data_IF_176797242524
#
_entry.id   IF_176797242524
#
_cell.length_a   1.000
_cell.length_b   1.000
_cell.length_c   1.000
_cell.angle_alpha   90.00
_cell.angle_beta   90.00
_cell.angle_gamma   90.00
#
_symmetry.space_group_name_H-M   'P 1'
#
loop_
_entity.id
_entity.type
_entity.pdbx_description
1 polymer ?
#
# COMPACT_ATOMS: atom_id res chain seq x y z
N UNK A 1 13.72 -15.96 -2.57
CA UNK A 1 13.87 -15.14 -3.72
C UNK A 1 12.55 -13.89 -2.57
N UNK A 2 13.47 -12.58 -2.63
CA UNK A 2 13.13 -11.53 -2.13
C UNK A 2 11.80 -11.16 -2.53
N UNK A 3 10.71 -11.17 -1.55
CA UNK A 3 9.54 -10.48 -1.50
C UNK A 3 9.51 -8.90 -2.32
N UNK A 4 8.26 -8.69 -2.52
CA UNK A 4 8.19 -7.31 -2.98
C UNK A 4 7.07 -6.72 -1.62
N UNK A 5 7.17 -5.33 -1.97
CA UNK A 5 6.46 -4.53 -0.60
C UNK A 5 5.81 -3.36 -1.50
N UNK A 6 4.63 -2.83 -1.18
CA UNK A 6 4.12 -1.34 -1.34
C UNK A 6 4.10 -1.16 0.31
N UNK A 7 5.13 0.41 0.35
CA UNK A 7 5.00 0.94 1.64
C UNK A 7 3.85 2.42 1.15
N UNK A 8 3.01 2.31 2.36
CA UNK A 8 2.08 3.51 1.19
C UNK A 8 1.71 4.09 3.16
N UNK A 9 1.74 5.66 3.08
CA UNK A 9 1.60 6.68 4.01
C UNK A 9 0.79 7.62 3.39
N UNK A 10 -0.51 7.62 4.46
CA UNK A 10 -1.90 8.45 3.34
C UNK A 10 -2.42 9.14 4.57
N UNK A 11 -3.13 10.50 4.23
CA UNK A 11 -3.74 11.56 5.11
C UNK A 11 -4.95 11.41 4.52
N UNK A 12 -6.31 10.79 4.97
CA UNK A 12 -7.45 10.96 4.20
C UNK A 12 -8.15 11.92 4.82
N UNK A 13 -8.82 12.87 3.78
CA UNK A 13 -9.59 14.09 3.73
C UNK A 13 -10.84 14.06 4.25
N UNK A 14 -11.50 12.68 3.47
CA UNK A 14 -12.82 12.73 3.07
C UNK A 14 -12.80 11.16 3.59
N UNK A 15 -13.40 10.64 4.83
CA UNK A 15 -13.81 8.91 5.32
C UNK A 15 -14.41 8.72 4.30
N UNK A 16 -15.31 8.96 3.94
CA UNK A 16 -17.00 8.48 3.78
C UNK A 16 -16.45 8.45 1.90
N UNK A 17 -15.63 9.32 1.02
CA UNK A 17 -15.59 9.38 -0.20
C UNK A 17 -13.82 8.06 -0.56
N UNK A 18 -13.20 8.22 0.69
CA UNK A 18 -12.57 7.20 0.82
C UNK A 18 -12.30 5.98 1.01
N UNK A 19 -13.36 5.63 1.23
CA UNK A 19 -14.11 3.79 1.88
C UNK A 19 -14.09 3.18 0.55
N UNK A 20 -14.31 3.78 -0.84
CA UNK A 20 -14.81 2.87 -1.65
C UNK A 20 -13.75 2.47 -2.37
N UNK A 21 -12.26 3.17 -2.32
CA UNK A 21 -10.99 2.95 -2.25
C UNK A 21 -10.23 1.59 -1.85
N UNK A 22 -10.76 2.06 -0.55
CA UNK A 22 -10.25 0.75 0.61
C UNK A 22 -10.75 -0.24 0.18
N UNK A 23 -11.67 -0.19 -0.31
CA UNK A 23 -13.06 -1.50 -0.31
C UNK A 23 -12.56 -2.53 -1.75
N UNK A 24 -11.70 -1.81 -2.36
CA UNK A 24 -11.63 -2.51 -3.95
C UNK A 24 -10.26 -2.73 -3.93
N UNK A 25 -9.56 -2.36 -3.05
CA UNK A 25 -8.36 -2.65 -2.71
C UNK A 25 -8.02 -4.11 -2.49
N UNK A 26 -8.31 -5.08 -1.92
CA UNK A 26 -7.96 -6.21 -1.50
C UNK A 26 -8.54 -7.49 -2.75
N UNK A 27 -9.51 -7.12 -3.50
CA UNK A 27 -9.83 -8.17 -4.43
C UNK A 27 -8.74 -7.68 -5.46
N UNK A 28 -7.71 -6.54 -5.73
CA UNK A 28 -7.01 -6.31 -6.94
C UNK A 28 -5.81 -6.23 -6.49
N UNK A 29 -5.46 -6.49 -4.77
CA UNK A 29 -4.33 -6.90 -4.13
C UNK A 29 -3.72 -8.84 -4.42
N UNK A 30 -5.34 -9.40 -4.51
CA UNK A 30 -5.48 -10.94 -4.28
C UNK A 30 -5.24 -11.16 -5.66
N UNK A 31 -4.99 -10.73 -6.99
CA UNK A 31 -5.18 -10.68 -8.79
C UNK A 31 -3.67 -10.88 -8.40
N UNK A 32 -2.84 -10.52 -7.67
CA UNK A 32 -1.40 -10.66 -7.73
C UNK A 32 -0.62 -11.25 -6.54
N UNK A 33 -1.50 -11.68 -5.98
CA UNK A 33 -1.27 -12.49 -4.81
C UNK A 33 -0.28 -11.15 -3.30
N UNK A 34 -1.03 -10.78 -3.36
CA UNK A 34 -0.80 -9.56 -2.33
C UNK A 34 -1.73 -9.56 -0.98
N UNK A 35 -0.99 -9.71 -0.16
CA UNK A 35 -1.56 -9.62 1.62
C UNK A 35 -0.93 -8.46 2.53
N UNK A 36 -2.48 -8.14 3.03
CA UNK A 36 -1.42 -6.70 4.14
C UNK A 36 -0.69 -7.00 5.06
N UNK A 37 0.69 -6.76 5.24
CA UNK A 37 1.11 -7.05 6.55
C UNK A 37 0.83 -6.44 7.70
N UNK A 38 0.53 -4.71 7.38
CA UNK A 38 0.40 -3.92 8.02
C UNK A 38 -1.07 -2.78 7.45
N UNK A 39 -2.10 -2.84 8.18
CA UNK A 39 -3.25 -1.99 7.67
C UNK A 39 -3.86 -1.07 8.65
N UNK A 40 -3.16 0.19 8.41
CA UNK A 40 -3.58 1.49 9.15
C UNK A 40 -3.75 0.66 11.30
N UNK A 41 -2.96 -0.02 11.44
CA UNK A 41 -2.65 -0.34 13.01
C UNK A 41 -2.12 0.83 13.71
N UNK A 42 -2.74 0.94 14.94
CA UNK A 42 -2.20 2.17 15.71
C UNK A 42 -0.36 2.11 15.55
N UNK A 43 0.48 2.95 16.21
CA UNK A 43 1.43 3.41 16.17
C UNK A 43 2.32 4.81 16.65
N UNK A 44 3.03 4.25 16.70
CA UNK A 44 4.09 5.80 17.37
C UNK A 44 5.22 6.33 16.40
N UNK A 45 5.28 7.74 16.68
CA UNK A 45 6.22 8.32 15.85
C UNK A 45 7.60 8.51 16.75
N UNK A 46 8.34 7.33 16.16
CA UNK A 46 9.42 7.75 17.32
C UNK A 46 10.25 8.92 17.33
N UNK A 47 10.46 8.81 15.64
CA UNK A 47 11.61 10.39 15.01
C UNK A 47 10.72 10.66 14.17
N UNK A 48 10.99 12.03 13.34
CA UNK A 48 10.37 12.67 12.51
C UNK A 48 8.75 12.92 12.67
N UNK A 49 8.20 12.63 10.93
CA UNK A 49 6.81 13.09 10.91
C UNK A 49 5.97 11.67 10.72
N UNK A 50 4.76 11.64 10.43
CA UNK A 50 4.18 10.04 10.06
C UNK A 50 2.57 10.78 9.65
N UNK A 51 2.18 10.40 8.68
CA UNK A 51 0.59 10.57 7.91
C UNK A 51 -0.09 9.60 8.78
N UNK A 52 -1.63 9.45 8.99
CA UNK A 52 -2.13 9.19 9.60
C UNK A 52 -2.29 7.46 9.72
N UNK A 53 -2.28 7.87 8.62
CA UNK A 53 -2.47 5.77 7.74
C UNK A 53 -0.98 5.35 7.45
N UNK A 54 -0.85 4.36 7.78
CA UNK A 54 0.21 3.69 7.42
C UNK A 54 -0.02 2.17 6.65
N UNK A 55 0.07 2.05 5.74
CA UNK A 55 -0.31 0.28 5.30
C UNK A 55 0.83 -0.36 4.60
N UNK A 56 1.28 -1.35 5.29
CA UNK A 56 2.02 -2.32 4.32
C UNK A 56 1.92 -3.59 3.18
N UNK A 57 1.94 -3.63 2.47
CA UNK A 57 1.61 -4.89 1.48
C UNK A 57 2.66 -5.31 0.81
N UNK A 58 2.65 -7.49 1.43
CA UNK A 58 3.72 -7.63 0.90
C UNK A 58 2.84 -8.64 -0.73
N UNK A 59 4.11 -8.92 -1.45
CA UNK A 59 3.64 -9.62 -2.69
C UNK A 59 4.63 -10.62 -2.99
N UNK A 60 4.64 -11.67 -3.74
CA UNK A 60 5.79 -12.75 -3.95
C UNK A 60 6.91 -12.50 -4.15
N UNK A 61 7.21 -11.33 -4.83
CA UNK A 61 8.59 -10.30 -5.34
C UNK A 61 8.10 -9.30 -5.99
N UNK A 62 9.14 -8.40 -5.81
CA UNK A 62 9.14 -7.28 -6.94
C UNK A 62 8.21 -6.88 -7.92
N UNK A 63 8.94 -7.53 -9.24
CA UNK A 63 8.06 -7.78 -10.03
C UNK A 63 6.47 -7.41 -9.93
N UNK A 64 5.93 -8.57 -9.27
CA UNK A 64 4.21 -8.80 -8.97
C UNK A 64 4.13 -7.51 -8.37
N UNK A 65 4.74 -7.07 -7.62
CA UNK A 65 4.25 -6.01 -6.39
C UNK A 65 4.37 -4.82 -7.86
N UNK A 66 5.43 -4.62 -8.30
CA UNK A 66 5.33 -3.01 -9.50
C UNK A 66 3.85 -3.78 -10.50
N UNK A 67 3.88 -4.76 -10.82
CA UNK A 67 3.05 -5.58 -11.93
C UNK A 67 1.53 -4.87 -11.13
N UNK A 68 0.98 -5.12 -10.02
CA UNK A 68 0.22 -4.62 -9.66
C UNK A 68 -0.33 -2.99 -8.95
N UNK A 69 0.84 -2.22 -9.41
CA UNK A 69 0.56 -0.98 -9.03
C UNK A 69 0.73 -0.26 -10.63
N UNK A 70 0.99 -0.96 -11.89
CA UNK A 70 0.66 -0.25 -12.88
C UNK A 70 -0.31 -0.98 -13.90
N UNK A 71 -1.14 -1.93 -12.99
CA UNK A 71 -2.13 -2.32 -12.99
C UNK A 71 -3.60 -1.75 -13.63
N UNK A 72 -4.11 -1.72 -14.79
CA UNK A 72 -5.47 -1.41 -15.26
C UNK A 72 -6.65 -0.84 -13.99
N UNK A 73 -6.52 -2.37 -13.06
CA UNK A 73 -7.76 -1.91 -11.81
C UNK A 73 -7.12 -1.12 -10.74
N UNK A 74 -5.80 -0.97 -10.48
CA UNK A 74 -5.30 -0.37 -9.60
C UNK A 74 -5.27 1.00 -10.12
N UNK A 75 -4.94 1.29 -11.16
CA UNK A 75 -4.83 2.75 -11.67
C UNK A 75 -6.31 3.60 -11.75
N UNK A 76 -7.35 2.66 -12.05
CA UNK A 76 -8.60 2.96 -12.06
C UNK A 76 -8.88 3.96 -10.42
N UNK A 77 -8.70 3.09 -9.87
CA UNK A 77 -8.88 2.68 -8.29
C UNK A 77 -8.32 3.93 -7.73
N UNK A 78 -7.05 4.28 -8.18
CA UNK A 78 -6.72 5.92 -7.48
C UNK A 78 -7.07 6.92 -7.88
N UNK A 79 -8.19 6.94 -9.17
CA UNK A 79 -9.31 8.02 -9.19
C UNK A 79 -10.33 8.37 -8.10
N UNK A 80 -10.67 7.37 -7.37
CA UNK A 80 -11.47 7.58 -6.22
C UNK A 80 -10.78 7.98 -5.45
N UNK A 81 -9.47 7.52 -4.96
CA UNK A 81 -8.59 8.57 -3.54
C UNK A 81 -8.65 9.71 -4.08
N UNK A 82 -7.62 9.94 -5.54
CA UNK A 82 -6.72 10.92 -5.34
C UNK A 82 -7.55 12.26 -4.91
N UNK A 83 -9.00 13.03 -4.88
CA UNK A 83 -9.31 14.20 -4.73
C UNK A 83 -9.44 14.10 -2.74
N UNK A 84 -9.14 12.80 -2.60
CA UNK A 84 -9.82 12.81 -0.77
C UNK A 84 -9.02 12.34 0.49
N UNK A 85 -7.42 12.19 -0.86
CA UNK A 85 -5.77 12.29 0.13
C UNK A 85 -4.99 12.47 -0.40
N UNK A 86 -3.87 12.30 0.25
CA UNK A 86 -2.90 12.53 0.02
C UNK A 86 -1.97 11.21 0.30
N UNK A 87 -1.32 10.67 -0.62
CA UNK A 87 -0.89 9.84 -0.07
C UNK A 87 0.93 9.27 -0.48
N UNK A 88 1.96 8.91 -0.14
CA UNK A 88 2.95 8.37 -0.68
C UNK A 88 3.13 6.85 -0.55
N UNK A 89 4.00 6.58 -1.79
CA UNK A 89 3.59 5.06 -2.07
C UNK A 89 4.77 5.20 -2.21
N UNK A 90 5.64 4.21 -1.62
CA UNK A 90 6.93 2.79 -2.68
C UNK A 90 6.32 1.67 -3.08
N UNK A 91 7.20 1.30 -3.75
CA UNK A 91 7.45 -0.25 -4.05
C UNK A 91 8.80 -0.48 -3.93
N UNK A 92 9.11 -1.47 -3.21
CA UNK A 92 10.58 -1.98 -3.07
C UNK A 92 10.64 -3.35 -2.66
N UNK A 93 11.73 -3.89 -3.20
CA UNK A 93 12.02 -5.26 -3.19
C UNK A 93 12.60 -5.60 -1.54
N UNK A 94 12.38 -6.81 -0.80
CA UNK A 94 12.34 -7.13 0.38
C UNK A 94 13.80 -7.13 0.44
N UNK A 95 14.33 -7.67 1.88
CA UNK A 95 15.57 -7.96 2.04
C UNK A 95 15.64 -9.60 2.14
N UNK A 96 16.57 -10.12 1.70
CA UNK A 96 16.54 -11.72 2.06
C UNK A 96 18.18 -12.02 1.98
N UNK A 97 19.19 -10.85 2.49
CA UNK A 97 20.40 -11.67 3.19
C UNK A 97 20.11 -12.01 4.43
N UNK A 98 21.50 -12.21 5.08
CA UNK A 98 21.62 -12.69 6.41
C UNK A 98 20.95 -11.82 7.23
N UNK A 99 20.65 -12.06 8.06
CA UNK A 99 19.97 -11.19 9.49
C UNK A 99 20.94 -11.32 10.68
N UNK A 100 20.70 -10.26 11.55
CA UNK A 100 20.98 -10.24 12.89
C UNK A 100 21.27 -10.82 13.84
#
# INVERSE_FOLDING_TARGET
>A
MAKGYWIARVDVKNEESYKPYAAANPGIFKKFSGRFLVRGGKFDVAEGNSRTRNVVIEFPDYASAIACYRSPEYQENIKVRLPHSTIELIVIEGYDGPQP
#
